data_IF_528377472698
#
_entry.id   IF_528377472698
#
_cell.length_a   1.000
_cell.length_b   1.000
_cell.length_c   1.000
_cell.angle_alpha   90.00
_cell.angle_beta   90.00
_cell.angle_gamma   90.00
#
_symmetry.space_group_name_H-M   'P 1'
#
loop_
_entity.id
_entity.type
_entity.pdbx_description
1 polymer ?
#
# COMPACT_ATOMS: atom_id res chain seq x y z
N UNK A 1 5.04 -18.81 -2.56
CA UNK A 1 5.94 -19.19 -3.89
C UNK A 1 6.04 -20.86 -4.03
N UNK A 2 5.28 -21.51 -3.20
CA UNK A 2 5.38 -22.87 -3.25
C UNK A 2 3.89 -23.54 -4.86
N UNK A 3 3.22 -22.91 -4.71
CA UNK A 3 1.85 -22.85 -5.54
C UNK A 3 2.54 -23.04 -6.70
N UNK A 4 3.26 -21.79 -7.25
CA UNK A 4 3.49 -21.53 -8.73
C UNK A 4 4.83 -22.54 -8.98
N UNK A 5 5.78 -23.18 -8.06
CA UNK A 5 6.50 -24.53 -8.34
C UNK A 5 5.88 -25.18 -8.56
N UNK A 6 5.04 -25.77 -7.58
CA UNK A 6 3.64 -27.22 -7.98
C UNK A 6 2.95 -26.87 -8.45
N UNK A 7 2.08 -26.11 -9.44
CA UNK A 7 1.26 -26.27 -10.06
C UNK A 7 1.57 -24.83 -12.08
N UNK A 8 2.16 -23.95 -11.27
CA UNK A 8 3.35 -23.18 -12.58
C UNK A 8 3.29 -23.64 -13.66
N UNK A 9 3.60 -23.12 -14.74
CA UNK A 9 3.76 -23.47 -15.78
C UNK A 9 4.78 -22.34 -16.27
N UNK A 10 6.01 -23.04 -16.87
CA UNK A 10 7.00 -22.00 -17.77
C UNK A 10 6.83 -21.36 -18.49
N UNK A 11 7.67 -20.33 -18.65
CA UNK A 11 6.83 -19.17 -19.52
C UNK A 11 5.40 -18.13 -18.94
N UNK A 12 4.61 -18.65 -18.30
CA UNK A 12 3.43 -17.96 -17.67
C UNK A 12 3.83 -16.94 -16.36
N UNK A 13 3.03 -15.67 -16.39
CA UNK A 13 2.84 -14.63 -15.04
C UNK A 13 1.74 -14.63 -14.48
N UNK A 14 2.23 -14.97 -13.15
CA UNK A 14 1.00 -15.00 -12.14
C UNK A 14 1.20 -13.81 -11.65
N UNK A 15 0.08 -12.83 -10.95
CA UNK A 15 0.03 -11.65 -10.03
C UNK A 15 0.01 -12.44 -9.02
N UNK A 16 0.20 -11.81 -7.93
CA UNK A 16 0.19 -11.91 -6.01
C UNK A 16 -0.65 -10.80 -5.82
N UNK A 17 -1.31 -10.39 -6.53
CA UNK A 17 -2.45 -9.42 -5.70
C UNK A 17 -3.35 -9.68 -4.93
N UNK A 18 -3.87 -9.28 -3.79
CA UNK A 18 -5.05 -9.36 -3.22
C UNK A 18 -6.02 -8.62 -3.68
N UNK A 19 -6.88 -8.18 -2.61
CA UNK A 19 -8.29 -6.81 -3.02
C UNK A 19 -7.45 -6.05 -3.51
N UNK A 20 -7.54 -4.82 -4.33
CA UNK A 20 -7.07 -3.84 -5.05
C UNK A 20 -7.98 -3.04 -4.33
N UNK A 21 -7.26 -2.00 -3.55
CA UNK A 21 -7.83 -0.79 -2.48
C UNK A 21 -7.46 0.55 -3.20
N UNK A 22 -8.06 1.95 -3.23
CA UNK A 22 -7.90 3.33 -3.31
C UNK A 22 -7.00 3.73 -2.51
N UNK A 23 -6.50 5.11 -2.13
CA UNK A 23 -5.59 5.30 -1.17
C UNK A 23 -7.06 5.92 -0.34
N UNK A 24 -7.91 6.38 -1.02
CA UNK A 24 -8.75 6.62 -0.28
C UNK A 24 -9.67 5.47 0.71
N UNK A 25 -9.67 4.25 0.45
CA UNK A 25 -10.30 3.07 0.93
C UNK A 25 -9.41 2.63 1.71
N UNK A 26 -7.64 2.87 1.82
CA UNK A 26 -7.46 2.36 2.59
C UNK A 26 -6.59 3.20 3.91
N UNK A 27 -6.91 4.77 3.69
CA UNK A 27 -6.85 5.50 4.34
C UNK A 27 -7.92 5.28 5.79
N UNK A 28 -9.13 5.12 5.25
CA UNK A 28 -10.32 4.70 5.87
C UNK A 28 -10.28 3.22 6.51
N UNK A 29 -9.81 2.19 6.10
CA UNK A 29 -9.12 0.73 6.82
C UNK A 29 -8.45 1.74 7.96
N UNK A 30 -7.01 2.22 7.59
CA UNK A 30 -6.17 2.60 9.00
C UNK A 30 -6.63 3.46 9.83
N UNK A 31 -7.93 4.18 9.43
CA UNK A 31 -8.59 5.01 10.81
C UNK A 31 -9.55 3.89 11.52
N UNK A 32 -10.23 2.91 10.79
CA UNK A 32 -10.84 2.03 11.76
C UNK A 32 -10.00 1.32 12.70
N UNK A 33 -8.73 0.86 11.87
CA UNK A 33 -7.77 0.09 12.74
C UNK A 33 -7.05 0.88 13.68
N UNK A 34 -6.51 1.79 13.35
CA UNK A 34 -6.11 2.80 14.81
C UNK A 34 -7.20 3.87 15.61
N UNK A 35 -8.03 3.57 15.66
CA UNK A 35 -9.19 4.77 16.37
C UNK A 35 -8.67 6.36 15.73
N UNK A 36 -7.83 6.58 15.07
CA UNK A 36 -7.82 7.88 14.07
C UNK A 36 -8.55 8.05 13.39
N UNK A 37 -8.73 9.32 12.88
CA UNK A 37 -9.82 9.96 12.12
C UNK A 37 -8.80 10.10 10.71
N UNK A 38 -9.16 9.57 9.53
CA UNK A 38 -8.75 9.58 8.37
C UNK A 38 -8.53 10.86 7.83
N UNK A 39 -7.32 11.30 6.83
CA UNK A 39 -7.86 12.34 6.79
C UNK A 39 -8.56 12.88 5.70
N UNK A 40 -9.28 13.74 6.31
CA UNK A 40 -10.54 14.77 5.66
C UNK A 40 -9.95 15.92 4.55
N UNK A 41 -8.62 15.95 4.17
CA UNK A 41 -8.11 17.15 3.20
C UNK A 41 -7.34 16.29 2.21
N UNK A 42 -7.80 16.73 0.98
CA UNK A 42 -7.18 15.77 0.05
C UNK A 42 -6.21 16.72 -1.15
N UNK A 43 -5.36 17.14 -1.60
CA UNK A 43 -4.45 17.73 -2.02
C UNK A 43 -4.88 17.41 -3.60
N UNK A 44 -4.90 18.40 -4.81
CA UNK A 44 -4.97 18.45 -5.73
C UNK A 44 -3.97 18.18 -6.22
N UNK A 45 -3.27 17.13 -7.47
CA UNK A 45 -1.93 16.94 -7.74
C UNK A 45 -0.96 17.55 -7.62
N UNK A 46 -1.12 18.59 -8.42
CA UNK A 46 -0.11 19.88 -8.51
C UNK A 46 0.69 20.19 -7.49
N UNK A 47 -0.70 20.56 -6.45
CA UNK A 47 0.02 20.74 -4.83
C UNK A 47 0.38 19.69 -3.94
N UNK A 48 0.08 18.31 -4.40
CA UNK A 48 0.63 17.29 -3.54
C UNK A 48 2.17 17.09 -4.15
N UNK A 49 2.47 17.08 -5.35
CA UNK A 49 3.89 16.65 -5.96
C UNK A 49 5.15 18.62 -5.67
N UNK A 50 4.13 19.53 -5.05
CA UNK A 50 4.65 20.99 -4.59
C UNK A 50 5.22 20.22 -3.26
N UNK A 51 4.25 20.35 -2.57
CA UNK A 51 4.25 19.42 -0.86
C UNK A 51 5.75 18.96 -1.28
N UNK A 52 5.51 17.88 -1.96
CA UNK A 52 6.62 16.73 -1.55
C UNK A 52 8.40 17.73 -2.12
N UNK A 53 8.27 18.25 -3.15
CA UNK A 53 9.53 18.91 -3.59
C UNK A 53 10.14 19.46 -2.62
N UNK A 54 9.35 20.24 -1.90
CA UNK A 54 9.80 21.13 -0.48
C UNK A 54 9.82 20.44 0.85
N UNK A 55 8.91 19.52 1.40
CA UNK A 55 9.46 18.44 2.14
C UNK A 55 10.84 17.57 2.26
N UNK A 56 10.93 17.58 0.92
CA UNK A 56 12.40 16.13 0.83
C UNK A 56 13.79 16.91 1.11
N UNK A 57 14.08 18.32 1.14
CA UNK A 57 15.10 18.69 1.30
C UNK A 57 15.15 19.02 3.03
N UNK A 58 13.90 19.35 3.20
CA UNK A 58 13.76 19.69 4.80
C UNK A 58 14.21 18.23 5.98
N UNK A 59 13.41 17.53 4.94
CA UNK A 59 13.58 15.93 5.90
C UNK A 59 15.28 15.69 5.82
N UNK A 60 15.55 15.85 4.62
CA UNK A 60 17.25 15.53 4.80
C UNK A 60 17.94 16.40 5.54
N UNK A 61 17.68 17.28 6.05
CA UNK A 61 18.48 18.47 6.65
C UNK A 61 18.10 18.23 8.37
N UNK A 62 16.86 17.03 8.31
CA UNK A 62 16.59 17.12 9.60
C UNK A 62 17.26 15.52 9.86
N UNK A 63 18.30 14.74 8.63
CA UNK A 63 18.62 13.88 9.07
C UNK A 63 17.53 12.49 8.55
N UNK A 64 16.28 12.71 8.33
CA UNK A 64 15.30 11.57 8.34
C UNK A 64 15.56 11.20 6.81
N UNK A 65 14.96 10.20 6.17
CA UNK A 65 15.09 10.06 4.72
C UNK A 65 13.95 10.34 4.58
N UNK A 66 14.08 11.13 2.95
CA UNK A 66 13.31 11.47 2.18
C UNK A 66 11.94 10.79 1.99
N UNK A 67 10.98 10.17 2.82
CA UNK A 67 10.06 9.55 2.55
C UNK A 67 8.66 10.37 1.42
N UNK A 68 8.47 11.31 2.20
CA UNK A 68 7.46 12.23 1.38
C UNK A 68 8.67 13.24 0.30
N UNK A 69 8.81 12.78 -1.04
CA UNK A 69 9.10 13.50 -1.86
C UNK A 69 8.33 14.00 -3.50
N UNK A 70 8.73 14.44 -4.24
CA UNK A 70 8.16 15.00 -5.58
C UNK A 70 7.62 13.18 -6.28
N UNK A 71 8.72 12.31 -6.28
CA UNK A 71 9.10 11.50 -7.01
C UNK A 71 7.90 9.84 -6.17
N UNK A 72 8.10 10.34 -5.06
CA UNK A 72 6.90 9.59 -4.08
C UNK A 72 5.78 9.84 -4.30
N UNK A 73 5.05 11.07 -4.62
CA UNK A 73 4.12 11.54 -4.56
C UNK A 73 3.67 10.92 -5.78
N UNK A 74 4.47 11.31 -7.02
CA UNK A 74 4.06 11.05 -8.69
C UNK A 74 3.32 9.62 -8.33
N UNK A 75 4.40 8.48 -7.30
CA UNK A 75 4.33 7.15 -7.78
C UNK A 75 2.98 6.76 -7.08
N UNK A 76 2.24 7.62 -5.88
CA UNK A 76 0.76 7.12 -5.32
C UNK A 76 -0.30 7.92 -6.36
N UNK A 77 -0.06 7.90 -7.59
CA UNK A 77 -0.98 8.14 -8.73
C UNK A 77 -1.32 7.51 -9.94
N UNK A 78 -0.11 6.42 -9.92
CA UNK A 78 0.19 5.10 -10.46
C UNK A 78 -0.87 4.31 -9.87
N UNK A 79 -1.62 3.55 -11.31
CA UNK A 79 -2.50 2.45 -11.01
C UNK A 79 -1.82 1.21 -10.95
N UNK A 80 -1.57 0.48 -9.72
CA UNK A 80 -0.95 -0.76 -9.25
C UNK A 80 -1.98 -1.85 -9.45
N UNK A 81 -3.38 -1.63 -9.70
CA UNK A 81 -4.28 -2.87 -9.56
C UNK A 81 -4.20 -3.58 -10.88
N UNK A 82 -4.04 -4.92 -10.10
CA UNK A 82 -3.73 -6.29 -10.71
C UNK A 82 -4.98 -7.50 -10.55
N UNK A 83 -4.85 -7.86 -11.48
CA UNK A 83 -5.94 -9.35 -11.18
C UNK A 83 -5.36 -10.62 -11.20
N UNK A 84 -5.30 -11.13 -9.76
CA UNK A 84 -4.97 -12.79 -9.10
C UNK A 84 -5.45 -13.74 -9.78
N UNK A 85 -6.88 -13.33 -10.35
CA UNK A 85 -7.80 -14.54 -10.71
C UNK A 85 -6.64 -15.56 -11.37
N UNK A 86 -5.86 -15.91 -12.60
CA UNK A 86 -5.32 -16.46 -13.32
C UNK A 86 -5.00 -17.37 -12.33
N UNK A 87 -4.43 -16.44 -11.61
CA UNK A 87 -3.38 -17.52 -10.05
C UNK A 87 -4.11 -18.36 -8.98
N UNK A 88 -5.74 -17.77 -8.89
CA UNK A 88 -6.46 -18.39 -8.21
C UNK A 88 -6.83 -19.58 -8.85
N UNK A 89 -7.51 -19.60 -10.15
CA UNK A 89 -8.03 -20.27 -10.96
C UNK A 89 -7.21 -21.68 -11.43
N UNK A 90 -5.71 -21.13 -11.69
CA UNK A 90 -4.82 -21.96 -11.94
C UNK A 90 -3.64 -23.12 -11.07
N UNK A 91 -3.57 -22.18 -9.98
CA UNK A 91 -2.91 -22.91 -8.34
C UNK A 91 -3.80 -22.89 -7.67
N UNK A 92 -4.87 -22.49 -7.54
CA UNK A 92 -5.65 -22.48 -6.62
C UNK A 92 -5.25 -21.52 -5.66
N UNK A 93 -4.40 -20.41 -5.93
CA UNK A 93 -4.35 -19.39 -4.29
C UNK A 93 -5.71 -18.83 -4.06
N UNK A 94 -5.48 -18.41 -2.73
CA UNK A 94 -6.41 -18.17 -1.70
C UNK A 94 -5.33 -16.72 -1.40
N UNK A 95 -6.65 -15.27 -0.84
CA UNK A 95 -5.59 -14.48 -0.70
C UNK A 95 -6.76 -13.94 0.66
N UNK A 96 -5.88 -13.17 1.33
CA UNK A 96 -7.02 -12.40 2.39
C UNK A 96 -7.11 -11.51 2.05
N UNK A 97 -7.74 -10.68 2.78
CA UNK A 97 -8.78 -8.76 2.33
C UNK A 97 -7.42 -8.08 2.76
N UNK A 98 -7.32 -7.32 2.09
CA UNK A 98 -6.60 -5.59 2.35
C UNK A 98 -6.88 -5.37 3.86
N UNK A 99 -8.05 -5.07 4.16
CA UNK A 99 -8.36 -4.89 4.88
C UNK A 99 -8.15 -5.61 6.24
N UNK A 100 -7.85 -6.80 6.65
CA UNK A 100 -7.96 -8.16 7.17
C UNK A 100 -6.25 -7.78 7.68
N UNK A 101 -5.47 -7.84 6.40
CA UNK A 101 -4.18 -7.87 6.52
C UNK A 101 -3.31 -6.00 7.04
N UNK A 102 -4.16 -5.16 6.93
CA UNK A 102 -3.65 -3.74 7.24
C UNK A 102 -4.33 -3.63 8.92
N UNK A 103 -5.52 -4.04 9.23
CA UNK A 103 -5.96 -3.98 10.24
C UNK A 103 -5.23 -4.96 11.38
N UNK A 104 -4.68 -5.73 11.30
CA UNK A 104 -3.69 -6.96 12.18
C UNK A 104 -2.46 -5.82 12.54
N UNK A 105 -1.71 -5.60 11.30
CA UNK A 105 -0.81 -4.64 11.10
C UNK A 105 -0.76 -3.91 12.09
N UNK A 106 -1.42 -3.09 11.66
CA UNK A 106 -1.47 -1.52 12.54
C UNK A 106 -1.77 -1.94 13.89
N UNK A 107 -2.93 -2.78 14.70
CA UNK A 107 -3.17 -3.05 15.73
C UNK A 107 -0.97 -3.62 16.27
N UNK A 108 -0.49 -4.65 15.92
CA UNK A 108 0.31 -5.21 16.47
C UNK A 108 1.37 -3.69 16.30
N UNK A 109 1.16 -3.17 15.76
CA UNK A 109 2.55 -1.64 15.86
C UNK A 109 2.04 -0.93 16.52
N UNK A 110 0.69 -0.58 17.02
CA UNK A 110 0.07 -0.12 18.24
C UNK A 110 0.94 -0.28 19.42
N UNK A 111 0.21 -1.92 19.27
CA UNK A 111 0.79 -2.98 20.86
C UNK A 111 2.41 -2.31 21.15
N UNK A 112 3.26 -2.34 19.80
CA UNK A 112 4.50 -2.38 19.86
C UNK A 112 4.99 -0.83 20.50
N UNK A 113 4.49 -0.22 20.01
CA UNK A 113 4.61 1.08 20.48
C UNK A 113 4.51 1.90 21.68
N UNK A 114 3.30 1.03 22.46
CA UNK A 114 2.98 1.05 23.62
C UNK A 114 3.42 -0.17 24.99
N UNK A 115 4.06 -0.65 24.28
CA UNK A 115 4.89 -2.13 25.11
C UNK A 115 6.40 -1.50 25.65
#
# INVERSE_FOLDING_TARGET
>A
MLLVGEKGRPGETYFVAGTALTNRELMRVWGEASGLRPPHIWLPRPMAVAQGALAAPLLRAFGQPAFISAEVVRSSYVSFRYSSQKAIRELGASFRTAEAAWSETLQEEIRRAVA
#
